data_IF_631871681462
#
_entry.id   IF_631871681462
#
_cell.length_a   1.000
_cell.length_b   1.000
_cell.length_c   1.000
_cell.angle_alpha   90.00
_cell.angle_beta   90.00
_cell.angle_gamma   90.00
#
_symmetry.space_group_name_H-M   'P 1'
#
loop_
_entity.id
_entity.type
_entity.pdbx_description
1 polymer ?
#
# COMPACT_ATOMS: atom_id res chain seq x y z
N UNK A 1 -32.07 10.20 2.28
CA UNK A 1 -30.32 9.97 2.26
C UNK A 1 -30.16 9.04 1.71
N UNK A 2 -29.38 9.39 0.35
CA UNK A 2 -29.54 8.08 -0.37
C UNK A 2 -27.80 7.63 -0.08
N UNK A 3 -27.51 6.87 0.50
CA UNK A 3 -26.01 6.05 0.64
C UNK A 3 -25.70 5.96 -0.63
N UNK A 4 -24.87 7.19 -0.94
CA UNK A 4 -23.74 6.95 -1.58
C UNK A 4 -23.53 5.80 -1.76
N UNK A 5 -23.66 5.01 -3.12
CA UNK A 5 -22.92 3.78 -3.57
C UNK A 5 -21.72 3.47 -3.54
N UNK A 6 -21.12 3.34 -2.70
CA UNK A 6 -18.59 3.99 -2.58
C UNK A 6 -18.72 2.94 -3.83
N UNK A 7 -17.88 3.51 -4.67
CA UNK A 7 -17.29 2.57 -6.01
C UNK A 7 -16.34 1.99 -5.60
N UNK A 8 -16.52 0.80 -4.94
CA UNK A 8 -15.44 -0.05 -4.50
C UNK A 8 -14.38 -0.34 -5.78
N UNK A 9 -12.90 -0.67 -5.60
CA UNK A 9 -11.88 -0.87 -6.48
C UNK A 9 -12.46 -2.06 -7.33
N UNK A 10 -12.38 -2.44 -8.31
CA UNK A 10 -12.97 -3.56 -8.74
C UNK A 10 -11.90 -4.88 -8.95
N UNK A 11 -10.39 -4.28 -9.31
CA UNK A 11 -9.19 -5.60 -8.83
C UNK A 11 -8.02 -4.27 -8.87
N UNK A 12 -6.92 -4.94 -8.07
CA UNK A 12 -5.91 -4.16 -8.14
C UNK A 12 -4.91 -5.21 -9.37
N UNK A 13 -4.50 -4.23 -9.81
CA UNK A 13 -3.31 -5.02 -11.32
C UNK A 13 -1.88 -4.62 -10.58
N UNK A 14 -1.51 -5.71 -10.97
CA UNK A 14 0.30 -5.93 -10.77
C UNK A 14 0.77 -5.82 -11.96
N UNK A 15 1.67 -4.46 -12.06
CA UNK A 15 1.87 -4.40 -13.67
C UNK A 15 3.34 -4.46 -13.28
N UNK A 16 4.36 -4.32 -12.42
CA UNK A 16 5.52 -5.07 -12.37
C UNK A 16 5.86 -5.48 -11.34
N UNK A 17 6.51 -6.65 -11.21
CA UNK A 17 7.18 -7.36 -9.84
C UNK A 17 8.76 -8.01 -9.98
N UNK A 18 9.51 -8.01 -8.94
CA UNK A 18 11.10 -8.22 -8.83
C UNK A 18 10.57 -8.53 -7.78
N UNK A 19 12.27 -9.41 -7.24
CA UNK A 19 12.31 -9.64 -5.60
C UNK A 19 12.48 -8.54 -4.78
N UNK A 20 12.64 -7.14 -5.08
CA UNK A 20 12.41 -6.23 -4.10
C UNK A 20 11.78 -4.99 -4.58
N UNK A 21 11.04 -4.83 -5.96
CA UNK A 21 10.13 -3.89 -6.20
C UNK A 21 8.77 -4.70 -6.95
N UNK A 22 7.88 -3.61 -6.31
CA UNK A 22 6.25 -3.78 -7.03
C UNK A 22 5.91 -2.84 -7.66
N UNK A 23 5.38 -2.80 -8.87
CA UNK A 23 4.07 -1.83 -9.46
C UNK A 23 2.53 -2.25 -9.47
N UNK A 24 1.99 -1.41 -8.75
CA UNK A 24 0.43 -1.58 -8.42
C UNK A 24 -0.27 -0.91 -8.82
N UNK A 25 -1.28 -1.24 -9.53
CA UNK A 25 -2.04 -0.08 -10.17
C UNK A 25 -3.77 -0.36 -9.55
N UNK A 26 -4.41 0.99 -8.34
CA UNK A 26 -5.79 0.74 -8.44
C UNK A 26 -6.74 1.29 -9.07
N UNK A 27 -8.14 0.82 -9.72
CA UNK A 27 -8.99 2.01 -10.77
C UNK A 27 -10.15 1.04 -10.83
N UNK A 28 -11.42 1.16 -10.90
CA UNK A 28 -11.69 2.81 -10.73
C UNK A 28 -11.34 3.26 -9.06
N UNK A 29 -11.31 4.37 -9.01
CA UNK A 29 -11.33 5.05 -7.43
C UNK A 29 -12.10 5.84 -7.65
N UNK A 30 -13.20 6.81 -6.37
CA UNK A 30 -13.74 7.91 -6.59
C UNK A 30 -12.37 9.06 -6.20
N UNK A 31 -13.02 10.11 -6.59
CA UNK A 31 -12.11 11.53 -6.57
C UNK A 31 -11.74 12.01 -5.19
N UNK A 32 -10.58 12.16 -4.74
CA UNK A 32 -9.87 12.06 -3.53
C UNK A 32 -9.23 11.01 -2.69
N UNK A 33 -10.20 9.70 -3.20
CA UNK A 33 -9.75 8.45 -2.43
C UNK A 33 -8.68 7.74 -2.57
N UNK A 34 -7.95 8.24 -4.35
CA UNK A 34 -6.43 7.66 -4.15
C UNK A 34 -5.20 8.25 -3.36
N UNK A 35 -5.56 9.24 -2.51
CA UNK A 35 -4.43 9.84 -1.76
C UNK A 35 -4.94 9.35 -0.11
N UNK A 36 -6.12 9.12 -0.21
CA UNK A 36 -6.89 8.72 1.17
C UNK A 36 -5.86 7.18 1.62
N UNK A 37 -6.34 6.44 -0.43
CA UNK A 37 -5.79 4.93 0.33
C UNK A 37 -3.99 5.16 0.17
N UNK A 38 -3.75 5.73 -0.29
CA UNK A 38 -1.98 5.77 -0.92
C UNK A 38 -1.88 6.32 0.18
N UNK A 39 -1.54 7.32 1.14
CA UNK A 39 -1.04 7.66 2.11
C UNK A 39 -1.67 7.00 3.39
N UNK A 40 -2.80 6.20 3.59
CA UNK A 40 -2.78 4.80 4.58
C UNK A 40 -1.82 3.85 4.54
N UNK A 41 -1.43 3.30 3.09
CA UNK A 41 -0.95 2.06 2.12
C UNK A 41 0.51 3.00 2.94
N UNK A 42 1.01 4.01 2.52
CA UNK A 42 2.48 4.51 2.42
C UNK A 42 2.47 4.43 4.29
N UNK A 43 2.00 4.66 5.08
CA UNK A 43 1.75 4.51 6.57
C UNK A 43 2.27 3.45 7.05
N UNK A 44 1.47 2.28 6.73
CA UNK A 44 1.53 0.92 7.12
C UNK A 44 2.57 0.11 6.73
N UNK A 45 2.97 0.38 5.15
CA UNK A 45 3.66 -0.27 4.36
C UNK A 45 5.66 0.31 5.03
N UNK A 46 5.73 1.43 5.19
CA UNK A 46 6.77 1.92 6.20
C UNK A 46 7.20 1.68 7.41
N UNK A 47 6.26 1.32 8.41
CA UNK A 47 6.01 1.66 9.73
C UNK A 47 5.72 0.69 10.41
N UNK A 48 4.70 -0.37 9.69
CA UNK A 48 4.07 -1.52 10.37
C UNK A 48 4.48 -2.89 9.80
N UNK A 49 5.41 -2.80 8.76
CA UNK A 49 5.42 -4.69 8.22
C UNK A 49 6.30 -4.81 9.87
N UNK A 50 6.38 -6.05 9.47
CA UNK A 50 7.18 -6.89 10.21
C UNK A 50 8.57 -7.44 9.46
N UNK A 51 9.43 -7.48 10.00
CA UNK A 51 10.80 -7.99 9.26
C UNK A 51 11.78 -7.92 10.53
N UNK A 52 13.24 -8.71 10.08
CA UNK A 52 14.35 -8.82 10.93
C UNK A 52 15.02 -7.85 10.24
N UNK A 53 15.91 -7.11 11.61
CA UNK A 53 16.74 -6.45 10.88
C UNK A 53 17.89 -6.72 12.26
N UNK A 54 19.28 -6.38 11.84
CA UNK A 54 20.54 -6.54 13.00
C UNK A 54 20.35 -5.07 13.76
N UNK A 55 20.20 -5.75 15.38
CA UNK A 55 19.74 -4.77 16.29
C UNK A 55 20.95 -4.23 17.03
N UNK A 56 22.23 -5.14 17.08
CA UNK A 56 23.46 -5.08 17.89
C UNK A 56 24.21 -5.81 16.97
N UNK A 57 26.14 -5.46 16.87
CA UNK A 57 27.39 -6.07 16.83
C UNK A 57 28.24 -6.20 18.17
N UNK A 58 28.56 -6.90 18.75
CA UNK A 58 29.59 -7.11 19.58
C UNK A 58 30.93 -7.74 18.73
N UNK A 59 32.10 -6.38 18.72
CA UNK A 59 33.21 -6.88 18.15
C UNK A 59 34.58 -7.32 19.40
N UNK A 60 34.99 -8.31 19.37
CA UNK A 60 36.24 -8.58 20.23
C UNK A 60 37.07 -7.59 20.52
#
# INVERSE_FOLDING_TARGET
MAILAFQKPEKVIMLESTSSFGKFEFRPLEPGFGMTVGNALRRILLSSLEGYAITTVKVA
#
